data_IF_443128088530
#
_entry.id   IF_443128088530
#
_cell.length_a   1.000
_cell.length_b   1.000
_cell.length_c   1.000
_cell.angle_alpha   90.00
_cell.angle_beta   90.00
_cell.angle_gamma   90.00
#
_symmetry.space_group_name_H-M   'P 1'
#
loop_
_entity.id
_entity.type
_entity.pdbx_description
1 polymer ?
#
# COMPACT_ATOMS: atom_id res chain seq x y z
N UNK A 1 16.85 -37.84 19.58
CA UNK A 1 15.90 -36.92 19.22
C UNK A 1 16.29 -35.58 19.67
N UNK A 2 16.86 -34.99 20.85
CA UNK A 2 16.41 -33.44 21.32
C UNK A 2 17.31 -33.08 21.09
N UNK A 3 18.62 -32.96 20.47
CA UNK A 3 20.07 -32.46 19.56
C UNK A 3 19.48 -31.79 18.16
N UNK A 4 18.93 -32.74 17.56
CA UNK A 4 18.34 -32.04 16.36
C UNK A 4 17.38 -31.36 15.81
N UNK A 5 16.41 -31.86 17.20
CA UNK A 5 15.42 -30.46 17.28
C UNK A 5 15.66 -29.22 18.05
N UNK A 6 16.74 -28.93 18.45
CA UNK A 6 17.28 -27.92 19.32
C UNK A 6 18.16 -27.19 18.39
N UNK A 7 18.55 -27.61 17.24
CA UNK A 7 19.35 -27.28 16.15
C UNK A 7 18.57 -26.37 15.04
N UNK A 8 17.24 -27.56 14.99
CA UNK A 8 16.25 -26.38 13.96
C UNK A 8 15.98 -25.15 14.83
N UNK A 9 15.24 -25.48 16.52
CA UNK A 9 15.00 -24.54 16.89
C UNK A 9 15.88 -23.31 17.05
N UNK A 10 16.96 -23.37 16.28
CA UNK A 10 18.12 -22.14 16.61
C UNK A 10 18.10 -21.61 14.97
N UNK A 11 17.96 -22.43 14.29
CA UNK A 11 18.11 -21.63 12.93
C UNK A 11 16.58 -21.32 12.48
N UNK A 12 15.36 -21.45 13.16
CA UNK A 12 14.09 -20.94 12.82
C UNK A 12 14.19 -19.57 13.65
N UNK A 13 15.34 -18.69 14.55
CA UNK A 13 15.12 -18.13 15.48
C UNK A 13 15.67 -16.98 15.08
N UNK A 14 16.73 -16.80 14.17
CA UNK A 14 17.55 -16.06 12.75
C UNK A 14 16.60 -15.84 11.70
N UNK A 15 16.76 -14.62 11.34
CA UNK A 15 15.52 -14.35 10.26
C UNK A 15 17.01 -14.71 9.05
N UNK A 16 16.65 -15.11 7.88
CA UNK A 16 18.01 -15.44 6.93
C UNK A 16 18.66 -13.94 6.40
N UNK A 17 19.79 -14.21 5.91
CA UNK A 17 20.05 -12.85 5.14
C UNK A 17 19.80 -12.23 3.70
N UNK A 18 19.28 -13.40 3.32
CA UNK A 18 18.16 -13.28 1.98
C UNK A 18 16.84 -13.86 2.39
N UNK A 19 15.75 -13.14 2.17
CA UNK A 19 14.85 -12.99 2.16
C UNK A 19 13.63 -11.72 1.55
N UNK A 20 13.24 -12.41 0.48
CA UNK A 20 12.53 -11.75 -0.17
C UNK A 20 10.92 -12.56 -0.80
N UNK A 21 9.71 -11.31 -0.72
CA UNK A 21 8.48 -11.71 -1.07
C UNK A 21 8.20 -10.73 -2.28
N UNK A 22 7.51 -11.13 -3.12
CA UNK A 22 7.02 -10.28 -4.44
C UNK A 22 5.68 -9.90 -4.11
N UNK A 23 5.27 -9.07 -4.30
CA UNK A 23 4.34 -8.40 -3.99
C UNK A 23 2.81 -9.41 -4.68
N UNK A 24 1.84 -9.72 -3.78
CA UNK A 24 0.92 -10.28 -4.10
C UNK A 24 -0.92 -9.13 -5.12
N UNK A 25 -0.71 -8.11 -4.48
CA UNK A 25 -1.73 -7.14 -5.02
C UNK A 25 -0.74 -5.81 -5.95
N UNK A 26 -0.73 -6.63 -7.31
CA UNK A 26 -0.07 -5.60 -8.65
C UNK A 26 -1.58 -4.59 -8.78
N UNK A 27 -1.48 -3.11 -8.86
CA UNK A 27 -2.47 -2.25 -8.95
C UNK A 27 -1.21 -1.95 -10.41
N UNK A 28 -1.34 -0.87 -11.10
CA UNK A 28 -1.86 -0.31 -12.32
C UNK A 28 -1.24 0.78 -11.62
N UNK A 29 -0.71 2.18 -12.11
CA UNK A 29 -1.33 3.27 -12.02
C UNK A 29 -2.90 3.87 -12.52
N UNK A 30 -3.43 4.32 -11.86
CA UNK A 30 -5.01 5.37 -12.39
C UNK A 30 -4.73 6.22 -12.48
N UNK A 31 -5.41 5.49 -13.30
CA UNK A 31 -5.71 7.05 -14.83
C UNK A 31 -6.74 7.80 -14.15
N UNK A 32 -6.90 9.35 -14.49
CA UNK A 32 -8.07 10.24 -14.46
C UNK A 32 -8.73 10.46 -14.98
N UNK A 33 -10.27 10.51 -15.21
CA UNK A 33 -11.00 11.42 -16.24
C UNK A 33 -11.93 12.56 -15.92
N UNK A 34 -12.86 13.09 -17.09
CA UNK A 34 -14.15 13.51 -16.52
C UNK A 34 -15.09 12.82 -17.29
N UNK A 35 -16.03 12.28 -16.57
CA UNK A 35 -17.34 12.14 -16.90
C UNK A 35 -18.25 13.03 -17.70
N UNK A 36 -18.43 13.67 -18.92
CA UNK A 36 -19.02 14.87 -19.10
C UNK A 36 -21.04 14.42 -18.87
N UNK A 37 -21.35 15.38 -19.23
CA UNK A 37 -22.78 15.56 -19.23
C UNK A 37 -23.42 14.79 -20.14
N UNK A 38 -23.07 14.72 -21.45
CA UNK A 38 -23.30 13.44 -22.45
C UNK A 38 -22.20 11.86 -22.24
N UNK A 39 -22.05 11.60 -21.47
CA UNK A 39 -21.23 10.62 -20.66
C UNK A 39 -20.23 10.09 -21.72
N UNK A 40 -19.71 11.14 -22.32
CA UNK A 40 -18.12 10.85 -22.79
C UNK A 40 -17.09 11.01 -21.75
N UNK A 41 -16.62 9.90 -21.70
CA UNK A 41 -15.15 10.24 -20.63
C UNK A 41 -14.00 11.26 -21.26
N UNK A 42 -13.32 11.80 -20.90
CA UNK A 42 -12.05 12.73 -21.43
C UNK A 42 -11.12 12.78 -20.29
N UNK A 43 -10.09 12.24 -21.02
CA UNK A 43 -8.53 12.72 -20.22
C UNK A 43 -8.70 14.33 -19.33
N UNK A 44 -8.49 13.91 -17.71
CA UNK A 44 -7.51 15.18 -17.09
C UNK A 44 -6.31 15.38 -17.39
N UNK A 45 -5.97 16.49 -18.07
CA UNK A 45 -5.03 16.94 -18.58
C UNK A 45 -4.37 17.68 -17.62
N UNK A 46 -3.17 18.01 -17.09
CA UNK A 46 -1.76 18.28 -16.28
C UNK A 46 -2.05 19.78 -17.03
N UNK A 47 -2.32 20.50 -15.94
CA UNK A 47 -1.90 22.28 -16.88
C UNK A 47 -0.68 23.19 -15.86
N UNK A 48 -0.32 23.72 -15.90
CA UNK A 48 1.01 24.47 -15.74
C UNK A 48 0.05 26.28 -15.92
N UNK A 49 0.43 26.71 -14.51
CA UNK A 49 0.08 27.55 -14.29
C UNK A 49 1.04 28.68 -13.07
N UNK A 50 1.33 30.04 -13.05
CA UNK A 50 2.05 31.00 -12.43
C UNK A 50 1.80 31.96 -11.42
N UNK A 51 1.57 31.73 -10.41
CA UNK A 51 0.99 32.07 -9.18
C UNK A 51 1.86 33.07 -8.24
N UNK A 52 1.09 34.09 -7.93
CA UNK A 52 2.26 35.31 -7.39
C UNK A 52 1.69 34.66 -5.39
N UNK A 53 2.02 34.49 -4.84
CA UNK A 53 2.08 34.38 -3.25
C UNK A 53 2.99 34.83 -2.07
N UNK A 54 2.26 35.21 -1.69
CA UNK A 54 3.07 35.82 -0.09
C UNK A 54 4.01 34.93 0.37
N UNK A 55 5.05 35.48 0.84
CA UNK A 55 6.14 34.64 1.48
C UNK A 55 5.20 34.62 2.70
N UNK A 56 5.33 33.45 3.74
CA UNK A 56 4.23 33.39 4.71
C UNK A 56 5.02 32.18 5.24
N UNK A 57 6.26 31.79 5.40
CA UNK A 57 7.05 30.88 5.97
C UNK A 57 8.00 31.63 7.61
N UNK A 58 8.08 30.56 8.54
CA UNK A 58 8.35 31.27 9.85
C UNK A 58 9.76 31.75 9.90
N UNK A 59 10.55 30.73 8.56
CA UNK A 59 12.47 31.58 8.68
C UNK A 59 12.15 33.07 8.81
N UNK A 60 11.09 33.41 7.15
CA UNK A 60 11.06 34.66 6.85
C UNK A 60 10.29 35.69 7.57
N UNK A 61 9.39 34.92 8.34
CA UNK A 61 8.43 35.98 9.60
C UNK A 61 9.37 36.36 10.96
N UNK A 62 10.44 35.70 10.90
CA UNK A 62 11.48 35.44 12.40
C UNK A 62 12.85 35.94 11.62
N UNK A 63 13.13 36.58 9.85
CA UNK A 63 14.21 36.95 9.97
C UNK A 63 15.28 36.16 9.86
N UNK A 64 14.96 34.78 10.07
CA UNK A 64 16.28 33.49 10.02
C UNK A 64 16.32 33.21 8.55
N UNK A 65 15.90 33.92 8.10
CA UNK A 65 16.76 34.37 6.16
C UNK A 65 16.35 35.74 5.64
N UNK A 66 17.39 35.81 4.80
CA UNK A 66 17.07 37.43 4.84
C UNK A 66 16.33 37.51 3.46
N UNK A 67 15.26 36.92 3.46
CA UNK A 67 13.91 37.12 2.66
C UNK A 67 13.24 38.28 2.50
N UNK A 68 12.85 39.24 1.77
CA UNK A 68 12.49 40.35 1.49
C UNK A 68 10.67 39.75 1.72
N UNK A 69 9.87 39.98 3.12
CA UNK A 69 9.15 39.39 3.16
C UNK A 69 7.22 40.14 2.26
N UNK A 70 8.02 41.42 1.99
CA UNK A 70 7.20 42.22 0.94
C UNK A 70 7.49 42.30 -0.43
N UNK A 71 8.65 41.39 -0.90
CA UNK A 71 8.57 40.60 -2.24
C UNK A 71 7.58 39.95 -2.47
N UNK A 72 6.98 39.84 -3.82
CA UNK A 72 6.24 38.55 -4.37
C UNK A 72 7.25 37.52 -4.44
N UNK A 73 6.53 36.38 -3.97
CA UNK A 73 6.34 34.61 -3.99
C UNK A 73 6.20 34.68 -5.43
N UNK A 74 6.75 34.77 -6.74
CA UNK A 74 6.54 33.66 -7.57
C UNK A 74 6.80 32.67 -7.99
N UNK A 75 5.66 31.94 -8.10
CA UNK A 75 6.32 29.99 -8.26
C UNK A 75 5.00 29.89 -9.42
N UNK A 76 5.78 28.69 -10.60
CA UNK A 76 5.13 27.86 -11.35
C UNK A 76 4.71 26.94 -10.57
N UNK A 77 3.74 26.06 -10.88
CA UNK A 77 3.05 24.71 -10.66
C UNK A 77 2.12 24.21 -11.65
N UNK A 78 2.13 22.62 -11.38
CA UNK A 78 1.04 22.12 -11.97
C UNK A 78 -0.47 22.21 -11.29
N UNK A 79 -1.09 21.91 -11.87
CA UNK A 79 -2.72 22.18 -11.40
C UNK A 79 -3.51 21.00 -12.51
N UNK A 80 -4.78 20.90 -11.96
CA UNK A 80 -5.27 19.72 -12.62
C UNK A 80 -6.61 20.20 -12.55
N UNK A 81 -7.86 19.90 -13.40
CA UNK A 81 -9.38 21.09 -12.77
C UNK A 81 -10.36 19.72 -13.69
N UNK A 82 -11.74 20.17 -13.14
CA UNK A 82 -12.29 19.52 -14.21
C UNK A 82 -12.94 20.48 -15.36
N UNK A 83 -12.99 19.62 -16.48
CA UNK A 83 -13.61 20.42 -17.31
C UNK A 83 -14.56 20.79 -17.59
N UNK A 84 -15.20 22.52 -17.48
CA UNK A 84 -16.25 22.17 -18.27
C UNK A 84 -17.62 21.50 -18.88
N UNK A 85 -18.79 21.20 -18.49
CA UNK A 85 -19.76 20.57 -18.34
C UNK A 85 -19.42 19.28 -17.94
N UNK A 86 -18.42 18.72 -16.80
CA UNK A 86 -18.37 17.91 -16.55
C UNK A 86 -19.08 17.54 -14.78
N UNK A 87 -19.83 16.12 -14.91
CA UNK A 87 -20.46 15.33 -13.83
C UNK A 87 -19.78 14.62 -12.85
N UNK A 88 -19.02 14.50 -12.97
CA UNK A 88 -17.90 13.48 -12.11
C UNK A 88 -16.29 13.10 -12.75
N UNK A 89 -15.45 12.95 -11.78
CA UNK A 89 -14.29 12.33 -11.64
C UNK A 89 -14.12 11.42 -11.59
N UNK A 90 -13.74 10.21 -12.85
CA UNK A 90 -13.67 9.00 -12.90
C UNK A 90 -12.07 8.49 -12.83
N UNK A 91 -11.92 7.46 -12.18
CA UNK A 91 -10.16 7.39 -11.38
C UNK A 91 -10.41 5.68 -11.61
N UNK A 92 -9.55 4.89 -13.43
CA UNK A 92 -9.41 3.88 -13.63
C UNK A 92 -8.22 3.18 -13.35
N UNK A 93 -8.26 1.68 -13.00
CA UNK A 93 -7.03 1.18 -12.65
C UNK A 93 -7.26 -0.18 -13.11
N UNK A 94 -6.04 -1.18 -13.62
CA UNK A 94 -6.28 -2.55 -13.56
C UNK A 94 -5.60 -2.82 -11.39
N UNK A 95 -6.25 -4.15 -11.06
CA UNK A 95 -5.10 -5.04 -9.81
C UNK A 95 -5.33 -6.68 -10.49
N UNK A 96 -3.80 -6.60 -10.65
CA UNK A 96 -3.31 -8.19 -10.42
C UNK A 96 -3.71 -9.12 -8.97
N UNK A 97 -3.86 -10.05 -8.57
CA UNK A 97 -4.01 -10.70 -7.42
C UNK A 97 -3.20 -11.61 -7.72
N UNK A 98 -2.56 -12.45 -7.32
CA UNK A 98 -1.33 -13.81 -7.05
C UNK A 98 -0.96 -14.10 -5.69
N UNK A 99 -0.84 -15.73 -5.47
CA UNK A 99 -0.74 -16.15 -4.26
C UNK A 99 1.19 -15.75 -4.04
N UNK A 100 1.63 -14.73 -4.27
CA UNK A 100 3.21 -14.65 -3.89
C UNK A 100 3.32 -14.67 -2.53
N UNK A 101 2.53 -14.49 -1.62
CA UNK A 101 2.74 -14.64 -0.48
C UNK A 101 3.03 -16.12 0.11
N UNK A 102 2.51 -16.94 -0.67
CA UNK A 102 2.37 -18.81 -0.47
C UNK A 102 3.87 -19.42 -0.49
N UNK A 103 5.10 -18.54 -0.79
CA UNK A 103 6.10 -18.62 -0.61
C UNK A 103 7.08 -17.52 -0.74
N UNK A 104 8.51 -17.74 -0.40
CA UNK A 104 9.21 -16.30 -0.79
C UNK A 104 9.61 -16.66 -2.06
N UNK A 105 9.87 -15.01 -2.60
CA UNK A 105 10.76 -15.35 -3.81
C UNK A 105 12.48 -15.71 -3.67
N UNK A 106 12.60 -15.16 -3.09
CA UNK A 106 14.73 -15.74 -2.35
C UNK A 106 14.38 -15.83 -1.01
N UNK A 107 14.85 -17.50 -0.51
CA UNK A 107 15.52 -17.21 0.82
C UNK A 107 16.33 -18.10 0.41
N UNK A 108 17.78 -17.63 1.70
CA UNK A 108 19.14 -18.65 1.29
C UNK A 108 18.99 -19.84 2.71
N UNK A 109 17.50 -19.74 3.41
CA UNK A 109 17.45 -20.61 4.28
C UNK A 109 16.55 -21.87 4.09
N UNK A 110 16.65 -23.04 3.77
CA UNK A 110 15.67 -24.06 3.34
C UNK A 110 14.60 -24.49 4.27
N UNK A 111 15.28 -24.50 5.67
CA UNK A 111 14.71 -24.72 6.86
C UNK A 111 13.79 -23.67 7.13
N UNK A 112 13.69 -22.34 7.03
CA UNK A 112 13.32 -21.25 7.12
C UNK A 112 12.23 -20.95 6.26
N UNK A 113 12.41 -21.07 4.79
CA UNK A 113 11.45 -21.34 3.65
C UNK A 113 10.75 -22.24 3.69
N UNK A 114 11.25 -23.68 4.15
CA UNK A 114 9.86 -24.64 4.10
C UNK A 114 8.54 -24.47 5.18
N UNK A 115 9.48 -23.84 6.54
CA UNK A 115 8.57 -23.46 7.78
C UNK A 115 7.27 -22.24 7.03
N UNK A 116 7.58 -21.13 6.48
CA UNK A 116 6.82 -20.22 5.63
C UNK A 116 5.74 -20.46 4.94
N UNK A 117 6.51 -21.73 3.95
CA UNK A 117 5.36 -22.28 2.63
C UNK A 117 4.48 -22.75 4.00
N UNK A 118 4.57 -23.70 4.50
CA UNK A 118 3.62 -24.23 5.65
C UNK A 118 3.16 -23.36 6.41
N UNK A 119 3.73 -22.23 6.86
CA UNK A 119 2.57 -21.49 7.50
C UNK A 119 1.42 -20.90 6.69
N UNK A 120 2.11 -20.66 5.27
CA UNK A 120 1.02 -19.87 4.28
C UNK A 120 0.24 -21.03 4.05
N UNK A 121 0.53 -22.34 3.57
CA UNK A 121 -0.35 -23.20 3.79
C UNK A 121 -1.27 -23.60 4.87
N UNK A 122 -1.21 -23.67 5.76
CA UNK A 122 -2.10 -24.03 7.29
C UNK A 122 -2.80 -22.64 7.15
N UNK A 123 -2.22 -21.54 7.24
CA UNK A 123 -3.17 -20.37 6.94
C UNK A 123 -4.26 -19.93 5.94
N UNK A 124 -3.80 -20.60 4.95
CA UNK A 124 -5.18 -20.82 3.75
C UNK A 124 -5.98 -21.47 4.08
N UNK A 125 -5.63 -22.97 4.58
CA UNK A 125 -6.68 -24.17 4.77
C UNK A 125 -7.55 -23.95 6.43
N UNK A 126 -7.07 -23.02 7.29
CA UNK A 126 -7.95 -22.26 8.67
C UNK A 126 -8.77 -20.86 7.88
N UNK A 127 -9.03 -20.65 6.62
CA UNK A 127 -9.67 -19.56 6.27
C UNK A 127 -9.22 -18.08 6.56
N UNK A 128 -7.58 -17.79 6.63
CA UNK A 128 -6.93 -16.83 6.86
C UNK A 128 -6.75 -16.08 5.64
N UNK A 129 -6.41 -16.48 4.84
CA UNK A 129 -7.10 -15.63 3.41
C UNK A 129 -8.14 -15.10 2.95
N UNK A 130 -9.19 -15.70 3.19
CA UNK A 130 -10.44 -15.27 2.97
C UNK A 130 -10.75 -14.14 3.83
N UNK A 131 -10.17 -14.14 5.00
CA UNK A 131 -10.50 -12.91 6.01
C UNK A 131 -10.11 -12.35 5.23
N UNK A 132 -8.17 -11.74 4.74
CA UNK A 132 -7.67 -11.02 4.19
C UNK A 132 -7.89 -10.53 3.18
N UNK A 133 -8.83 -11.41 2.18
CA UNK A 133 -9.16 -11.22 0.69
C UNK A 133 -10.48 -10.23 1.53
N UNK A 134 -11.69 -10.28 2.24
CA UNK A 134 -12.83 -9.39 2.34
C UNK A 134 -12.53 -7.97 2.83
N UNK A 135 -11.10 -7.99 3.24
CA UNK A 135 -10.21 -6.65 4.20
C UNK A 135 -10.31 -5.83 2.76
N UNK A 136 -9.37 -6.53 2.17
CA UNK A 136 -8.78 -6.08 0.74
C UNK A 136 -9.88 -5.59 -0.17
N UNK A 137 -11.04 -5.95 -0.24
CA UNK A 137 -12.42 -5.94 -1.07
C UNK A 137 -12.75 -4.78 -0.55
N UNK A 138 -13.16 -4.83 0.83
CA UNK A 138 -13.56 -3.57 1.76
C UNK A 138 -12.69 -2.39 1.19
N UNK A 139 -11.75 -1.81 1.57
CA UNK A 139 -10.76 -1.45 0.60
C UNK A 139 -10.95 -0.82 -0.79
N UNK A 140 -11.08 -1.68 -1.46
CA UNK A 140 -11.65 -1.31 -2.81
C UNK A 140 -12.14 -0.37 -3.31
N UNK A 141 -13.98 -1.57 -2.55
CA UNK A 141 -15.90 -0.78 -2.52
C UNK A 141 -15.40 0.42 -1.65
N UNK A 142 -14.72 1.03 -0.15
CA UNK A 142 -14.89 2.11 0.20
C UNK A 142 -13.55 3.19 -0.76
N UNK A 143 -13.00 3.03 -1.69
CA UNK A 143 -12.78 4.07 -3.08
C UNK A 143 -11.54 4.86 -2.26
N UNK A 144 -11.21 4.81 -1.09
CA UNK A 144 -10.08 5.23 -0.37
C UNK A 144 -8.75 5.62 -1.25
N UNK A 145 -8.39 4.56 -2.43
CA UNK A 145 -7.81 5.19 -3.31
C UNK A 145 -7.83 6.41 -4.01
N UNK A 146 -8.89 6.72 -3.97
CA UNK A 146 -8.64 7.91 -4.74
C UNK A 146 -8.42 9.07 -3.92
N UNK A 147 -8.02 9.09 -2.83
CA UNK A 147 -7.39 9.76 -1.77
C UNK A 147 -7.73 10.98 -1.27
N UNK A 148 -7.07 12.30 -1.71
CA UNK A 148 -8.05 13.71 -1.44
C UNK A 148 -9.20 13.77 -2.74
N UNK A 149 -9.34 13.45 -3.74
CA UNK A 149 -10.23 13.45 -4.44
C UNK A 149 -11.53 12.23 -3.94
N UNK A 150 -11.76 11.89 -2.94
CA UNK A 150 -12.85 11.38 -2.26
C UNK A 150 -13.55 12.03 -1.41
N UNK A 151 -14.08 13.10 -1.64
CA UNK A 151 -15.25 13.97 -1.16
C UNK A 151 -16.38 12.98 -0.14
N UNK A 152 -16.07 11.94 -0.19
CA UNK A 152 -17.16 10.62 0.31
C UNK A 152 -18.35 10.86 -0.56
N UNK A 153 -18.91 9.02 -0.97
CA UNK A 153 -19.68 9.07 -1.73
C UNK A 153 -19.62 8.57 -3.44
N UNK A 154 -18.30 7.35 -3.59
CA UNK A 154 -17.92 7.06 -4.81
C UNK A 154 -18.95 6.12 -5.00
N UNK A 155 -19.18 5.90 -6.58
CA UNK A 155 -19.68 5.05 -6.97
C UNK A 155 -18.60 4.16 -7.64
N UNK A 156 -18.58 2.66 -7.33
CA UNK A 156 -17.36 2.01 -7.21
C UNK A 156 -17.95 0.79 -8.31
N UNK A 157 -17.13 0.42 -9.52
CA UNK A 157 -17.70 -0.33 -10.61
C UNK A 157 -16.65 -1.44 -10.48
N UNK A 158 -16.25 -2.77 -10.25
CA UNK A 158 -15.59 -3.94 -10.25
C UNK A 158 -15.80 -4.76 -11.56
N UNK A 159 -15.15 -4.90 -12.48
CA UNK A 159 -15.13 -5.59 -13.58
C UNK A 159 -13.68 -7.22 -13.15
N UNK A 160 -14.45 -8.43 -13.39
CA UNK A 160 -13.26 -9.13 -13.33
C UNK A 160 -13.08 -9.69 -14.80
N UNK A 161 -12.15 -10.11 -15.08
CA UNK A 161 -11.60 -10.43 -15.71
C UNK A 161 -12.06 -11.67 -16.71
N UNK A 162 -12.41 -11.50 -17.90
CA UNK A 162 -13.37 -12.76 -18.73
C UNK A 162 -15.32 -12.21 -18.75
N UNK A 163 -15.51 -11.27 -18.21
CA UNK A 163 -16.55 -11.03 -17.95
C UNK A 163 -16.71 -9.69 -18.40
N UNK A 164 -17.75 -9.89 -19.37
CA UNK A 164 -17.98 -8.76 -20.37
C UNK A 164 -19.49 -8.08 -20.37
N UNK A 165 -20.35 -8.90 -19.67
CA UNK A 165 -21.41 -8.63 -19.36
C UNK A 165 -22.50 -7.94 -17.95
N UNK A 166 -21.32 -8.41 -16.81
CA UNK A 166 -21.87 -7.85 -15.45
C UNK A 166 -21.15 -7.22 -14.72
N UNK A 167 -20.71 -5.89 -14.66
CA UNK A 167 -20.04 -5.78 -13.69
C UNK A 167 -20.27 -5.68 -12.16
N UNK A 168 -20.08 -5.62 -10.83
CA UNK A 168 -20.17 -5.60 -9.58
C UNK A 168 -20.35 -3.93 -9.52
N UNK A 169 -21.58 -3.55 -9.44
CA UNK A 169 -21.67 -2.06 -8.81
C UNK A 169 -21.97 -1.75 -7.27
N UNK A 170 -21.13 -1.32 -6.52
CA UNK A 170 -21.73 -0.72 -5.52
C UNK A 170 -20.95 0.97 -4.87
N UNK A 171 -21.78 1.32 -4.15
CA UNK A 171 -21.92 2.55 -3.26
C UNK A 171 -21.10 2.60 -2.30
N UNK A 172 -19.93 3.40 -2.12
CA UNK A 172 -18.75 2.96 -1.13
C UNK A 172 -19.56 3.21 0.12
N UNK A 173 -21.13 4.01 -0.18
CA UNK A 173 -21.38 4.35 1.71
C UNK A 173 -22.73 3.80 1.98
N UNK A 174 -22.73 3.15 0.59
CA UNK A 174 -23.95 1.85 1.30
C UNK A 174 -22.87 0.33 2.21
N UNK A 175 -21.66 0.52 2.11
CA UNK A 175 -20.95 -0.64 2.53
C UNK A 175 -19.72 0.25 3.38
N UNK A 176 -19.84 1.32 4.09
CA UNK A 176 -18.75 1.81 5.16
C UNK A 176 -18.48 1.43 6.23
N UNK A 177 -19.45 1.06 6.69
CA UNK A 177 -19.18 -0.03 8.00
C UNK A 177 -19.02 -1.59 7.86
N UNK A 178 -18.02 -2.06 8.15
CA UNK A 178 -17.56 -3.78 7.97
C UNK A 178 -18.83 -4.66 7.97
N UNK A 179 -19.63 -4.37 8.91
CA UNK A 179 -20.77 -5.04 8.90
C UNK A 179 -21.81 -4.99 7.84
N UNK A 180 -21.85 -3.58 7.42
CA UNK A 180 -22.90 -3.34 6.19
C UNK A 180 -21.79 -4.70 4.52
N UNK A 181 -20.71 -4.40 4.69
CA UNK A 181 -19.61 -5.00 3.79
C UNK A 181 -19.79 -6.29 3.99
N UNK A 182 -19.57 -6.63 5.13
CA UNK A 182 -20.08 -8.48 5.28
C UNK A 182 -21.79 -8.91 4.49
N UNK A 183 -22.24 -8.15 4.85
CA UNK A 183 -23.77 -8.41 3.98
C UNK A 183 -23.49 -8.60 2.60
N UNK A 184 -22.79 -6.98 2.20
CA UNK A 184 -22.40 -7.53 0.26
C UNK A 184 -22.02 -8.84 -0.17
N UNK A 185 -21.13 -8.68 0.83
CA UNK A 185 -20.04 -10.66 0.24
C UNK A 185 -20.86 -11.98 0.68
N UNK A 186 -22.08 -11.31 1.38
CA UNK A 186 -23.06 -13.02 1.25
C UNK A 186 -23.80 -12.79 0.32
N UNK A 187 -24.34 -12.16 -0.89
CA UNK A 187 -24.98 -12.03 -1.72
C UNK A 187 -24.14 -12.64 -3.36
N UNK A 188 -24.99 -13.54 -3.51
CA UNK A 188 -24.16 -14.25 -5.09
C UNK A 188 -23.46 -13.99 -5.57
N UNK A 189 -22.98 -12.58 -5.92
CA UNK A 189 -22.55 -11.87 -6.70
C UNK A 189 -20.97 -11.63 -5.36
N UNK A 190 -21.18 -10.90 -4.85
CA UNK A 190 -19.98 -10.36 -3.66
C UNK A 190 -19.40 -12.05 -2.86
N UNK A 191 -20.08 -13.34 -2.90
CA UNK A 191 -19.43 -14.19 -2.47
C UNK A 191 -18.79 -14.68 -3.79
N UNK A 192 -19.14 -14.61 -4.76
CA UNK A 192 -18.09 -15.10 -6.05
C UNK A 192 -17.05 -14.67 -5.88
N UNK A 193 -17.12 -13.04 -5.68
CA UNK A 193 -15.83 -12.33 -6.06
C UNK A 193 -15.01 -12.46 -4.85
N UNK A 194 -15.37 -12.66 -3.70
CA UNK A 194 -14.45 -13.27 -2.77
C UNK A 194 -13.89 -14.27 -2.73
N UNK A 195 -14.69 -15.32 -3.41
CA UNK A 195 -14.11 -16.90 -3.43
C UNK A 195 -12.80 -17.06 -4.49
N UNK A 196 -13.02 -16.12 -5.60
CA UNK A 196 -12.01 -15.58 -6.71
C UNK A 196 -11.02 -15.09 -6.05
N UNK A 197 -11.25 -13.76 -5.52
CA UNK A 197 -9.98 -13.25 -4.57
C UNK A 197 -9.18 -14.18 -3.65
N UNK A 198 -10.10 -15.25 -2.96
CA UNK A 198 -9.42 -15.85 -2.17
C UNK A 198 -8.90 -17.04 -2.70
N UNK A 199 -8.93 -17.44 -3.61
CA UNK A 199 -8.32 -18.77 -4.39
C UNK A 199 -6.86 -17.66 -5.00
N UNK A 200 -6.94 -16.59 -5.28
CA UNK A 200 -5.62 -15.95 -6.16
C UNK A 200 -4.56 -15.74 -4.96
N UNK A 201 -4.91 -15.40 -3.94
CA UNK A 201 -4.47 -15.16 -2.76
C UNK A 201 -3.87 -16.66 -2.05
N UNK A 202 -4.55 -17.32 -2.60
CA UNK A 202 -4.26 -19.11 -1.84
C UNK A 202 -3.42 -19.67 -2.87
N UNK A 203 -2.95 -19.10 -4.09
CA UNK A 203 -1.94 -19.59 -4.94
C UNK A 203 -2.82 -19.90 -5.96
N UNK A 204 -4.21 -20.44 -6.13
CA UNK A 204 -5.09 -21.12 -7.05
C UNK A 204 -5.13 -21.35 -8.12
N UNK A 205 -5.25 -19.90 -8.56
CA UNK A 205 -5.75 -19.05 -9.88
C UNK A 205 -4.75 -17.60 -9.89
N UNK A 206 -5.11 -16.62 -10.95
CA UNK A 206 -4.76 -15.72 -11.23
C UNK A 206 -5.80 -14.56 -11.32
N UNK A 207 -6.12 -13.61 -10.53
CA UNK A 207 -7.25 -12.67 -10.24
C UNK A 207 -6.64 -11.57 -11.17
N UNK A 208 -7.51 -11.12 -12.59
CA UNK A 208 -7.46 -9.82 -12.84
C UNK A 208 -8.72 -8.94 -12.64
N UNK A 209 -8.53 -7.44 -12.01
CA UNK A 209 -10.04 -6.73 -12.20
C UNK A 209 -9.74 -5.25 -12.83
N UNK A 210 -10.33 -5.11 -13.73
CA UNK A 210 -10.19 -3.70 -13.95
C UNK A 210 -11.53 -2.81 -12.63
N UNK A 211 -10.84 -1.65 -11.97
CA UNK A 211 -11.72 -0.76 -11.04
C UNK A 211 -12.01 0.22 -11.68
N UNK A 212 -13.59 0.69 -11.85
CA UNK A 212 -13.82 2.02 -11.76
C UNK A 212 -14.34 2.48 -11.09
N UNK A 213 -13.55 4.09 -10.47
CA UNK A 213 -14.41 4.55 -9.49
C UNK A 213 -15.52 5.83 -10.19
N UNK A 214 -16.25 6.56 -9.77
CA UNK A 214 -17.17 7.54 -10.11
C UNK A 214 -16.88 8.39 -9.17
N UNK A 215 -16.43 9.55 -8.93
CA UNK A 215 -16.58 10.63 -8.01
C UNK A 215 -17.04 11.56 -7.99
N UNK A 216 -18.41 12.04 -7.18
CA UNK A 216 -19.19 13.11 -7.92
C UNK A 216 -18.25 14.53 -7.11
N UNK A 217 -18.03 15.30 -8.56
CA UNK A 217 -17.16 16.28 -8.51
C UNK A 217 -17.62 17.58 -9.50
N UNK A 218 -17.64 18.60 -8.98
CA UNK A 218 -18.50 19.65 -9.99
C UNK A 218 -17.39 20.38 -11.18
N UNK A 219 -17.64 20.83 -12.16
CA UNK A 219 -17.18 21.52 -12.91
C UNK A 219 -16.31 22.64 -12.51
N UNK A 220 -14.75 22.76 -12.89
CA UNK A 220 -13.77 23.83 -12.61
C UNK A 220 -13.51 22.94 -11.15
N UNK A 221 -13.80 22.08 -10.61
CA UNK A 221 -12.90 21.84 -9.39
C UNK A 221 -11.55 21.65 -9.52
N UNK A 222 -11.00 21.53 -8.40
CA UNK A 222 -9.39 20.91 -8.76
C UNK A 222 -9.65 18.98 -8.32
N UNK A 223 -8.21 18.46 -9.55
CA UNK A 223 -8.42 17.23 -9.14
C UNK A 223 -6.97 16.93 -8.67
N UNK A 224 -6.85 15.86 -7.32
CA UNK A 224 -5.36 15.68 -7.04
C UNK A 224 -4.91 14.44 -7.50
N UNK A 225 -3.66 14.78 -8.42
CA UNK A 225 -3.36 13.48 -8.89
C UNK A 225 -1.99 13.46 -8.12
N UNK A 226 -0.96 12.44 -8.35
CA UNK A 226 0.23 12.05 -7.00
C UNK A 226 1.11 13.31 -7.76
N UNK A 227 2.01 13.78 -6.68
CA UNK A 227 2.43 14.57 -6.58
C UNK A 227 4.05 13.79 -6.66
N UNK A 228 5.12 14.46 -8.01
CA UNK A 228 6.55 14.32 -8.17
C UNK A 228 7.69 14.60 -7.09
N UNK A 229 8.50 13.87 -6.91
CA UNK A 229 9.23 14.49 -6.02
C UNK A 229 10.51 15.41 -6.87
N UNK A 230 10.18 16.45 -6.90
CA UNK A 230 11.12 17.06 -7.75
C UNK A 230 12.86 17.24 -6.57
N UNK A 231 13.53 16.51 -7.37
CA UNK A 231 14.89 17.01 -7.24
C UNK A 231 14.81 18.22 -7.68
N UNK A 232 16.37 18.75 -6.92
CA UNK A 232 16.63 20.46 -6.55
C UNK A 232 17.24 20.59 -7.93
N UNK A 233 17.17 20.24 -9.12
CA UNK A 233 17.92 20.23 -10.22
C UNK A 233 17.09 20.36 -11.84
N UNK A 234 16.32 21.43 -11.74
CA UNK A 234 16.01 21.51 -13.39
C UNK A 234 15.08 23.38 -13.08
N UNK A 235 15.81 24.45 -12.76
CA UNK A 235 15.42 25.54 -13.14
C UNK A 235 16.75 25.98 -13.89
N UNK A 236 16.06 26.18 -15.02
CA UNK A 236 17.13 27.40 -15.92
C UNK A 236 16.62 28.35 -16.00
N UNK A 237 17.40 29.23 -16.35
CA UNK A 237 17.76 30.93 -15.48
C UNK A 237 16.67 31.68 -16.01
N UNK A 238 15.51 30.99 -16.70
CA UNK A 238 14.40 32.42 -17.47
C UNK A 238 13.27 32.27 -17.25
N UNK A 239 12.64 30.89 -15.70
CA UNK A 239 11.15 30.70 -16.06
C UNK A 239 11.61 30.44 -14.35
N UNK A 240 10.10 31.34 -13.71
CA UNK A 240 10.12 31.25 -12.33
C UNK A 240 10.38 29.51 -11.62
N UNK A 241 10.99 29.18 -10.86
CA UNK A 241 10.73 28.44 -9.84
C UNK A 241 10.01 27.55 -9.69
N UNK A 242 9.63 25.91 -10.66
CA UNK A 242 8.56 25.33 -10.36
C UNK A 242 8.95 24.77 -9.05
N UNK A 243 7.11 24.42 -8.52
CA UNK A 243 7.98 24.28 -6.82
C UNK A 243 6.39 23.05 -6.58
N UNK A 244 5.83 23.03 -7.92
CA UNK A 244 4.52 21.37 -7.45
C UNK A 244 5.32 21.21 -8.99
N UNK A 245 5.53 19.74 -9.01
CA UNK A 245 5.04 18.08 -9.91
C UNK A 245 3.92 17.67 -9.76
N UNK A 246 2.84 17.46 -10.56
CA UNK A 246 2.11 16.55 -10.81
C UNK A 246 2.74 15.18 -11.27
N UNK A 247 2.01 14.20 -11.72
CA UNK A 247 2.50 13.10 -11.84
C UNK A 247 1.42 13.02 -12.97
N UNK A 248 1.96 12.31 -14.09
CA UNK A 248 1.03 12.16 -15.50
C UNK A 248 1.73 10.79 -16.30
N UNK A 249 0.95 10.74 -16.83
CA UNK A 249 1.16 9.43 -18.13
C UNK A 249 0.79 9.71 -19.66
N UNK A 250 1.73 10.02 -20.28
CA UNK A 250 1.49 10.44 -21.71
C UNK A 250 0.46 8.90 -22.34
N UNK A 251 -0.82 9.53 -23.44
CA UNK A 251 -1.56 8.90 -23.56
C UNK A 251 -1.77 8.91 -25.10
N UNK A 252 -2.74 8.36 -25.87
CA UNK A 252 -2.69 8.82 -27.29
C UNK A 252 -3.71 10.08 -27.54
N UNK A 253 -4.53 10.29 -26.44
CA UNK A 253 -5.37 11.57 -26.18
C UNK A 253 -5.24 12.39 -25.36
N UNK A 254 -4.29 12.39 -24.29
CA UNK A 254 -3.43 13.49 -23.46
C UNK A 254 -1.61 12.84 -23.20
N UNK A 255 -0.73 13.97 -23.83
CA UNK A 255 0.29 14.03 -23.31
C UNK A 255 0.50 14.06 -21.92
N UNK A 256 -0.15 14.43 -20.97
CA UNK A 256 -0.19 14.89 -19.43
C UNK A 256 -1.09 14.27 -18.95
N UNK A 257 -1.78 12.91 -19.49
CA UNK A 257 -2.82 12.66 -18.69
C UNK A 257 -2.19 12.45 -16.94
N UNK A 258 -3.33 12.81 -16.65
CA UNK A 258 -2.79 13.01 -14.68
C UNK A 258 -3.19 11.46 -14.05
N UNK A 259 -2.91 11.06 -13.16
CA UNK A 259 -2.99 9.93 -12.48
C UNK A 259 -2.41 9.76 -10.99
N UNK A 260 -2.53 8.69 -10.67
CA UNK A 260 -2.33 7.97 -9.16
C UNK A 260 -1.21 7.27 -9.31
N UNK A 261 0.33 7.38 -8.98
CA UNK A 261 1.05 6.29 -8.67
C UNK A 261 0.36 5.15 -8.47
N UNK A 262 1.09 3.76 -8.47
CA UNK A 262 0.83 2.26 -8.14
C UNK A 262 0.63 2.45 -6.68
N UNK A 263 1.73 2.72 -6.33
CA UNK A 263 2.27 2.60 -5.17
C UNK A 263 1.25 3.44 -3.67
N UNK A 264 0.45 4.78 -4.37
CA UNK A 264 0.15 5.26 -3.60
C UNK A 264 -1.59 4.49 -3.94
N UNK A 265 -1.78 3.69 -4.85
CA UNK A 265 -3.16 2.99 -5.28
C UNK A 265 -3.01 1.79 -4.04
N UNK A 266 -1.78 1.36 -4.13
CA UNK A 266 -1.56 0.26 -3.04
C UNK A 266 -1.41 0.07 -1.61
N UNK A 267 -0.92 1.61 -1.51
CA UNK A 267 -0.87 1.76 -0.08
C UNK A 267 -2.55 1.80 0.47
N UNK A 268 -3.46 2.41 -0.69
CA UNK A 268 -4.58 2.59 0.01
C UNK A 268 -5.21 1.32 0.24
N UNK A 269 -5.45 0.35 -0.55
CA UNK A 269 -5.81 -0.85 -0.50
C UNK A 269 -5.15 -2.06 0.68
N UNK A 270 -3.91 -1.57 0.94
CA UNK A 270 -3.50 -2.09 2.43
C UNK A 270 -3.61 -1.62 3.35
N UNK A 271 -4.71 -0.76 3.63
CA UNK A 271 -4.67 0.36 4.59
C UNK A 271 -6.01 -0.84 5.37
N UNK A 272 -5.42 -2.01 5.76
CA UNK A 272 -6.40 -2.92 6.89
C UNK A 272 -5.97 -3.57 7.81
N UNK A 273 -4.62 -2.85 8.56
CA UNK A 273 -4.09 -3.17 9.73
C UNK A 273 -4.87 -2.36 11.04
N UNK A 274 -6.00 -2.93 11.22
CA UNK A 274 -6.72 -2.49 12.48
C UNK A 274 -5.83 -3.48 14.06
N UNK A 275 -4.77 -4.13 13.66
CA UNK A 275 -4.51 -4.96 14.86
C UNK A 275 -3.70 -4.48 15.49
N UNK A 276 -3.37 -3.01 15.48
CA UNK A 276 -1.93 -2.57 16.12
C UNK A 276 -1.71 -2.06 17.36
N UNK A 277 -3.02 -2.07 17.90
CA UNK A 277 -3.60 -1.54 19.33
C UNK A 277 -4.77 -2.33 20.00
N UNK A 278 -4.59 -3.33 21.18
CA UNK A 278 -5.89 -3.52 21.92
C UNK A 278 -6.24 -2.24 22.82
N UNK A 279 -5.34 -1.48 23.63
CA UNK A 279 -5.38 -0.84 24.27
C UNK A 279 -6.52 1.14 24.00
N UNK A 280 -6.70 1.07 22.41
CA UNK A 280 -7.13 2.48 21.89
C UNK A 280 -8.41 2.14 21.93
N UNK A 281 -9.36 3.25 22.57
CA UNK A 281 -9.99 3.60 21.84
C UNK A 281 -10.47 3.78 20.08
N UNK A 282 -9.72 4.84 19.60
CA UNK A 282 -8.94 5.45 18.60
C UNK A 282 -8.30 4.14 17.30
N UNK A 283 -8.75 3.07 17.53
CA UNK A 283 -7.97 2.11 16.58
C UNK A 283 -8.58 2.22 15.19
N UNK A 284 -7.97 3.23 14.52
CA UNK A 284 -8.79 2.78 12.82
C UNK A 284 -7.20 2.01 11.99
N UNK A 285 -7.78 1.61 11.28
CA UNK A 285 -7.07 0.71 10.01
C UNK A 285 -5.58 1.66 9.82
N UNK A 286 -4.84 1.08 9.69
CA UNK A 286 -3.44 2.22 8.83
C UNK A 286 -3.18 0.72 7.83
N UNK A 287 -2.09 1.90 6.67
CA UNK A 287 -1.66 1.28 6.01
C UNK A 287 -0.10 -0.55 6.45
N UNK A 288 -0.92 -1.60 6.28
CA UNK A 288 0.56 -2.86 6.50
C UNK A 288 1.77 -2.28 6.13
N UNK A 289 2.46 -1.64 6.79
CA UNK A 289 4.10 -1.63 7.23
C UNK A 289 4.45 -2.99 7.93
N UNK A 290 5.66 -3.51 7.54
CA UNK A 290 6.65 -3.96 8.46
C UNK A 290 6.72 -3.57 9.94
N UNK A 291 7.19 -2.15 10.57
CA UNK A 291 7.10 -1.62 11.75
C UNK A 291 5.30 -1.14 12.03
N UNK A 292 4.60 -0.91 11.29
CA UNK A 292 3.14 0.00 11.06
C UNK A 292 3.60 1.58 11.54
N UNK A 293 4.47 1.93 10.24
CA UNK A 293 4.75 3.13 10.12
C UNK A 293 3.23 3.76 9.83
N UNK A 294 3.04 5.14 10.02
CA UNK A 294 2.03 6.17 10.40
C UNK A 294 2.66 7.50 9.70
N UNK A 295 2.90 7.94 8.32
CA UNK A 295 3.58 8.95 7.71
C UNK A 295 3.08 10.06 8.50
N UNK A 296 1.56 10.18 8.57
CA UNK A 296 1.37 11.60 8.94
C UNK A 296 1.63 11.81 10.44
N UNK A 297 2.19 11.13 11.52
CA UNK A 297 2.58 11.33 12.37
C UNK A 297 3.98 11.15 12.24
N UNK A 298 4.73 10.63 11.64
CA UNK A 298 6.05 10.08 11.77
C UNK A 298 6.53 9.14 12.73
N UNK A 299 5.45 8.00 13.22
CA UNK A 299 5.42 7.30 13.78
C UNK A 299 5.72 6.16 13.36
N UNK A 300 6.03 4.93 14.66
CA UNK A 300 5.69 3.29 14.14
C UNK A 300 4.63 2.78 15.44
N UNK A 301 3.85 1.75 15.55
CA UNK A 301 3.18 1.56 16.05
C UNK A 301 3.03 0.25 16.63
N UNK A 302 4.37 -0.44 16.01
CA UNK A 302 4.35 -1.97 16.31
C UNK A 302 5.89 -2.46 16.78
N UNK A 303 6.83 -1.25 16.66
CA UNK A 303 8.14 -1.74 17.12
C UNK A 303 7.86 -1.63 18.58
N UNK A 304 7.79 -0.54 19.43
CA UNK A 304 6.98 -0.35 20.81
C UNK A 304 7.24 -1.76 21.61
N UNK A 305 5.91 -2.79 21.11
CA UNK A 305 5.12 -3.65 21.53
C UNK A 305 5.72 -5.23 21.51
N UNK A 306 7.10 -4.88 20.38
CA UNK A 306 7.46 -6.23 20.27
C UNK A 306 6.67 -7.00 19.03
N UNK A 307 5.46 -6.42 18.35
CA UNK A 307 4.69 -7.10 17.31
C UNK A 307 4.79 -6.17 16.14
N UNK A 308 6.20 -5.91 15.96
CA UNK A 308 6.58 -5.75 14.78
C UNK A 308 6.61 -7.23 13.51
N UNK A 309 7.02 -7.20 12.55
CA UNK A 309 7.17 -8.06 11.32
C UNK A 309 8.28 -8.84 11.79
N UNK A 310 9.61 -8.20 12.40
CA UNK A 310 10.55 -9.16 12.31
C UNK A 310 10.48 -9.51 14.13
N UNK A 311 10.30 -8.96 15.01
CA UNK A 311 10.16 -9.83 16.13
C UNK A 311 9.19 -11.27 15.76
N UNK A 312 8.20 -10.58 15.16
CA UNK A 312 6.97 -11.89 14.60
C UNK A 312 7.95 -13.11 14.06
N UNK A 313 8.96 -13.22 12.80
CA UNK A 313 9.54 -13.80 12.18
C UNK A 313 10.46 -14.58 13.08
N UNK A 314 11.27 -13.88 14.21
CA UNK A 314 11.95 -14.50 15.16
C UNK A 314 11.66 -15.42 15.80
N UNK A 315 10.49 -15.48 15.84
CA UNK A 315 9.31 -16.62 16.20
C UNK A 315 8.25 -17.38 15.38
N UNK A 316 9.13 -17.53 14.36
CA UNK A 316 8.35 -18.40 13.16
C UNK A 316 8.03 -19.54 13.35
N UNK A 317 8.38 -20.53 14.11
CA UNK A 317 7.85 -21.65 14.09
C UNK A 317 6.87 -21.81 15.69
N UNK A 318 6.80 -20.69 16.18
CA UNK A 318 5.67 -20.78 17.65
C UNK A 318 4.34 -20.20 16.63
N UNK A 319 4.73 -18.97 15.23
CA UNK A 319 3.40 -18.90 14.82
C UNK A 319 3.08 -20.13 13.39
N UNK A 320 3.58 -20.19 13.30
CA UNK A 320 3.36 -21.83 12.63
C UNK A 320 2.69 -22.81 13.31
N UNK A 321 2.84 -23.13 14.53
CA UNK A 321 2.34 -24.00 15.47
C UNK A 321 1.13 -23.39 15.85
N UNK A 322 1.12 -22.11 15.99
CA UNK A 322 -0.14 -21.61 16.47
C UNK A 322 -1.38 -21.58 15.77
N UNK A 323 -1.01 -20.98 13.50
CA UNK A 323 -2.00 -21.54 12.91
C UNK A 323 -2.37 -23.29 12.60
N UNK A 324 -1.41 -23.92 13.02
CA UNK A 324 -1.67 -25.49 12.80
C UNK A 324 -2.55 -25.70 13.63
N UNK A 325 -2.80 -25.66 15.03
CA UNK A 325 -3.41 -25.68 16.01
C UNK A 325 -4.92 -24.73 16.08
N UNK A 326 -4.80 -23.89 15.72
CA UNK A 326 -6.51 -23.09 15.19
C UNK A 326 -7.30 -23.95 14.64
N UNK A 327 -8.64 -24.10 15.14
CA UNK A 327 -9.79 -24.58 14.38
C UNK A 327 -10.39 -23.91 13.94
N UNK A 328 -9.84 -22.68 13.27
CA UNK A 328 -10.52 -22.03 12.73
C UNK A 328 -10.18 -20.36 12.53
N UNK A 329 -10.77 -19.95 11.32
CA UNK A 329 -10.03 -17.96 11.28
C UNK A 329 -10.23 -17.38 12.10
N UNK A 330 -11.23 -17.56 13.53
CA UNK A 330 -11.50 -16.73 14.42
C UNK A 330 -10.47 -16.77 15.75
N UNK A 331 -9.18 -18.56 15.95
CA UNK A 331 -8.24 -18.84 17.05
C UNK A 331 -7.10 -18.16 16.62
N UNK A 332 -7.02 -17.71 15.27
CA UNK A 332 -5.86 -16.95 14.59
C UNK A 332 -6.00 -15.73 15.14
N UNK A 333 -4.43 -15.85 15.89
CA UNK A 333 -4.21 -13.97 16.53
C UNK A 333 -4.14 -13.32 15.67
N UNK A 334 -4.46 -12.13 16.06
CA UNK A 334 -3.92 -10.66 15.05
C UNK A 334 -2.63 -10.67 14.42
N UNK A 335 -1.92 -10.78 15.15
CA UNK A 335 -0.39 -10.74 14.66
C UNK A 335 0.09 -11.61 13.54
N UNK A 336 -0.51 -12.45 13.27
CA UNK A 336 -0.40 -13.59 12.57
C UNK A 336 -1.35 -13.15 11.09
N UNK A 337 -2.25 -12.42 10.69
CA UNK A 337 -3.28 -11.58 9.81
C UNK A 337 -2.17 -10.45 9.77
N UNK A 338 -1.58 -9.75 10.92
CA UNK A 338 -0.13 -8.68 10.66
C UNK A 338 0.68 -9.29 9.45
N UNK A 339 1.50 -10.29 9.92
CA UNK A 339 2.62 -11.62 9.30
C UNK A 339 2.21 -11.56 7.55
N UNK A 340 1.72 -12.56 7.77
CA UNK A 340 0.35 -12.49 6.58
C UNK A 340 0.35 -11.52 5.60
N UNK A 341 -0.47 -10.24 6.10
CA UNK A 341 -0.40 -9.32 5.09
C UNK A 341 0.47 -8.35 4.92
N UNK A 342 1.80 -8.58 5.51
CA UNK A 342 3.21 -8.25 5.27
C UNK A 342 3.83 -9.30 3.78
N UNK A 343 3.55 -10.30 3.96
CA UNK A 343 4.13 -11.05 3.22
C UNK A 343 3.72 -11.01 1.76
N UNK A 344 2.06 -10.59 1.84
CA UNK A 344 1.40 -10.45 0.58
C UNK A 344 1.69 -8.78 -0.02
N UNK A 345 1.90 -7.59 1.22
CA UNK A 345 2.46 -6.79 0.58
C UNK A 345 3.96 -6.91 -0.35
N UNK A 346 4.76 -7.77 0.17
CA UNK A 346 5.99 -8.34 0.14
C UNK A 346 6.90 -6.78 0.18
N UNK A 347 8.12 -7.68 0.12
CA UNK A 347 9.67 -6.52 0.29
C UNK A 347 10.83 -7.71 0.28
N UNK A 348 11.61 -6.71 0.63
CA UNK A 348 12.80 -7.50 1.06
C UNK A 348 13.21 -7.71 3.01
N UNK A 349 13.03 -8.97 3.33
CA UNK A 349 13.25 -8.99 4.24
C UNK A 349 14.36 -9.42 5.40
N UNK A 350 15.55 -9.70 4.81
CA UNK A 350 16.85 -9.98 4.65
C UNK A 350 17.55 -9.18 6.28
N UNK A 351 18.02 -10.27 7.19
CA UNK A 351 18.84 -9.49 8.39
C UNK A 351 20.23 -9.50 7.73
N UNK A 352 20.75 -8.10 7.74
CA UNK A 352 21.98 -8.07 7.55
C UNK A 352 22.84 -8.87 8.62
N UNK A 353 23.98 -9.39 8.61
CA UNK A 353 24.95 -9.65 9.66
C UNK A 353 25.65 -8.03 10.00
N UNK A 354 25.51 -8.04 11.05
CA UNK A 354 26.64 -6.85 11.69
C UNK A 354 27.87 -7.54 11.42
N UNK A 355 28.67 -6.37 10.65
CA UNK A 355 30.20 -6.37 10.06
C UNK A 355 31.08 -6.15 11.98
N UNK A 356 30.48 -7.15 12.77
CA UNK A 356 31.14 -6.53 14.10
C UNK A 356 31.89 -7.43 14.28
N UNK A 357 32.53 -8.50 13.58
CA UNK A 357 33.81 -9.31 13.67
C UNK A 357 35.13 -8.92 13.31
N UNK A 358 35.50 -7.58 12.34
CA UNK A 358 36.32 -7.32 12.11
C UNK A 358 36.72 -6.28 12.73
N UNK A 359 36.79 -5.81 13.62
CA UNK A 359 37.29 -4.58 14.27
C UNK A 359 38.17 -4.99 15.51
N UNK A 360 37.67 -6.10 15.64
CA UNK A 360 39.02 -6.90 17.01
C UNK A 360 40.09 -7.36 16.97
N UNK A 361 40.76 -7.23 15.34
CA UNK A 361 41.55 -8.81 15.02
C UNK A 361 42.85 -7.76 14.74
N UNK A 362 42.51 -5.95 14.42
CA UNK A 362 43.57 -5.17 14.41
C UNK A 362 43.75 -4.13 15.40
N UNK A 363 44.05 -4.94 17.16
CA UNK A 363 45.01 -4.17 18.20
C UNK A 363 45.39 -5.52 18.77
N UNK A 364 46.35 -6.05 18.56
CA UNK A 364 47.73 -6.86 19.39
C UNK A 364 48.40 -7.58 18.25
N UNK A 365 49.58 -6.50 17.77
CA UNK A 365 51.10 -7.19 17.92
C UNK A 365 52.02 -6.03 17.71
N UNK A 366 52.01 -5.36 18.40
CA UNK A 366 53.20 -3.98 18.45
C UNK A 366 53.83 -4.21 20.15
N UNK A 367 54.62 -5.20 20.25
CA UNK A 367 55.57 -4.70 22.18
C UNK A 367 55.36 -6.58 21.90
N UNK A 368 57.01 -6.86 21.21
CA UNK A 368 58.25 -7.17 22.17
C UNK A 368 59.55 -7.20 20.31
N UNK A 369 60.68 -6.41 20.81
CA UNK A 369 62.05 -6.40 20.74
C UNK A 369 62.59 -6.98 19.68
N UNK A 370 63.57 -5.92 19.12
CA UNK A 370 64.65 -6.55 18.33
C UNK A 370 65.74 -4.88 18.42
#
# INVERSE_FOLDING_TARGET
>A
MSKAKKEVNAELKNIPTVLAYSKSLESTPALMFASLNNEKEVPIELQETIIKGAISDYASATGQNEKNTEAANIQSLDYAIMPQNSKALKISFGLKVIGNSMSPFLCNNITYENTLKKLAKSYAEKGGYSYLASKYLHQIFLAKWGWRNLDSFAKVTVTLNGDKKNPLVCNSHEIESPAAFQDFLKTSDGKNLLDKFTSALAGKSVLRLKIDGEFVKNELEEVWPSQEFAEKEMSSSDKPKKTKYLYSIPTEDSPRHAALHSQKVGNALRTIDDWWSSESEDVYPIAVEPLGYISSQQRTVRSDSKNDLYSQLKQLEKLQAEVENAKGVLDIGSHIHHVMSCLIRGGVFGMKEDDKKDKNKDKGDDNDNG
#
